data_IF_960390289779
#
_entry.id   IF_960390289779
#
_cell.length_a   1.000
_cell.length_b   1.000
_cell.length_c   1.000
_cell.angle_alpha   90.00
_cell.angle_beta   90.00
_cell.angle_gamma   90.00
#
_symmetry.space_group_name_H-M   'P 1'
#
loop_
_entity.id
_entity.type
_entity.pdbx_description
1 polymer ?
#
# COMPACT_ATOMS: atom_id res chain seq x y z
N UNK A 1 28.51 1.00 -3.03
CA UNK A 1 28.09 0.95 -3.96
C UNK A 1 26.87 0.76 -4.01
N UNK A 2 25.88 1.36 -4.75
CA UNK A 2 24.63 1.78 -4.75
C UNK A 2 23.29 0.64 -4.60
N UNK A 3 22.88 0.41 -3.92
CA UNK A 3 21.83 -0.09 -3.41
C UNK A 3 20.93 -0.07 -4.55
N UNK A 4 20.53 -1.52 -5.84
CA UNK A 4 19.33 -1.11 -6.31
C UNK A 4 18.34 -2.07 -5.81
N UNK A 5 17.35 -1.86 -4.39
CA UNK A 5 16.60 -2.43 -4.10
C UNK A 5 15.56 -1.28 -4.05
N UNK A 6 14.74 -1.18 -5.05
CA UNK A 6 13.57 0.26 -5.49
C UNK A 6 13.03 -0.56 -4.52
N UNK A 7 12.71 0.83 -3.53
CA UNK A 7 11.40 0.84 -2.50
C UNK A 7 10.19 0.83 -3.19
N UNK A 8 9.28 0.07 -2.61
CA UNK A 8 7.95 -0.52 -2.70
C UNK A 8 7.31 0.62 -3.69
N UNK A 9 7.72 1.81 -3.07
CA UNK A 9 7.42 3.18 -3.76
C UNK A 9 7.57 4.24 -4.93
N UNK A 10 8.72 3.78 -5.18
CA UNK A 10 9.24 3.75 -6.90
C UNK A 10 8.58 3.10 -8.06
N UNK A 11 7.99 1.98 -7.99
CA UNK A 11 7.29 1.67 -8.39
C UNK A 11 6.00 1.56 -9.28
N UNK A 12 5.51 2.41 -7.95
CA UNK A 12 3.85 2.82 -7.99
C UNK A 12 3.23 4.20 -8.84
N UNK A 13 4.57 5.01 -9.18
CA UNK A 13 4.46 6.17 -9.90
C UNK A 13 4.51 5.88 -10.90
N UNK A 14 4.37 5.11 -11.86
CA UNK A 14 4.73 4.43 -13.44
C UNK A 14 3.29 3.77 -13.77
N UNK A 15 2.36 3.54 -12.63
CA UNK A 15 1.49 3.46 -13.05
C UNK A 15 -0.04 4.27 -12.91
N UNK A 16 0.51 5.38 -12.17
CA UNK A 16 -0.82 6.39 -12.67
C UNK A 16 -1.09 7.63 -13.59
N UNK A 17 -0.29 7.12 -14.71
CA UNK A 17 0.21 7.94 -16.07
C UNK A 17 -0.71 6.99 -17.24
N UNK A 18 -1.40 5.91 -17.07
CA UNK A 18 -2.20 5.62 -18.35
C UNK A 18 -3.37 6.47 -18.11
N UNK A 19 -3.06 7.38 -18.73
CA UNK A 19 -4.74 8.42 -19.40
C UNK A 19 -5.82 7.54 -19.80
N UNK A 20 -7.11 7.83 -19.23
CA UNK A 20 -8.20 7.86 -19.48
C UNK A 20 -8.26 7.99 -21.27
N UNK A 21 -8.43 6.58 -21.47
CA UNK A 21 -9.62 6.12 -23.08
C UNK A 21 -10.05 5.14 -22.93
N UNK A 22 -11.25 5.26 -23.41
CA UNK A 22 -11.68 3.64 -23.36
C UNK A 22 -11.72 2.92 -24.34
N UNK A 23 -11.16 1.72 -24.75
CA UNK A 23 -11.13 1.04 -25.58
C UNK A 23 -12.79 0.62 -26.33
N UNK A 24 -12.41 0.30 -27.94
CA UNK A 24 -13.54 0.09 -28.43
C UNK A 24 -13.89 -1.38 -28.06
N UNK A 25 -15.53 -1.62 -28.42
CA UNK A 25 -15.67 -3.03 -28.04
C UNK A 25 -14.81 -4.24 -29.05
N UNK A 26 -13.80 -5.44 -28.60
CA UNK A 26 -13.61 -6.66 -29.36
C UNK A 26 -13.81 -7.95 -28.60
N UNK A 27 -14.94 -8.61 -28.59
CA UNK A 27 -14.99 -10.09 -27.92
C UNK A 27 -14.14 -10.55 -27.57
N UNK A 28 -13.11 -10.74 -26.58
CA UNK A 28 -12.37 -12.02 -26.71
C UNK A 28 -12.84 -13.27 -25.90
N UNK A 29 -13.30 -13.98 -27.08
CA UNK A 29 -12.95 -15.29 -27.29
C UNK A 29 -11.74 -16.26 -26.58
N UNK A 30 -12.29 -16.75 -25.26
CA UNK A 30 -10.91 -17.62 -24.94
C UNK A 30 -10.52 -19.20 -25.73
N UNK A 31 -9.61 -19.28 -26.18
CA UNK A 31 -9.22 -20.63 -26.96
C UNK A 31 -8.01 -21.25 -26.15
N UNK A 32 -8.98 -22.87 -25.24
CA UNK A 32 -7.98 -23.08 -24.36
C UNK A 32 -6.93 -24.29 -24.79
N UNK A 33 -5.84 -24.01 -25.20
CA UNK A 33 -4.90 -24.75 -25.28
C UNK A 33 -3.21 -24.32 -25.30
N UNK A 34 -2.75 -24.92 -24.25
CA UNK A 34 -1.15 -25.02 -24.51
C UNK A 34 0.06 -23.77 -24.72
N UNK A 35 0.30 -23.20 -23.63
CA UNK A 35 1.77 -22.39 -23.27
C UNK A 35 2.09 -22.85 -21.94
N UNK A 36 3.28 -23.25 -21.56
CA UNK A 36 3.75 -23.19 -19.35
C UNK A 36 4.10 -21.80 -19.28
N UNK A 37 2.95 -21.25 -18.88
CA UNK A 37 3.09 -20.02 -17.76
C UNK A 37 4.22 -18.95 -18.56
N UNK A 38 2.96 -18.51 -19.39
CA UNK A 38 3.20 -16.53 -19.73
C UNK A 38 2.09 -16.09 -18.69
N UNK A 39 2.42 -15.43 -17.12
CA UNK A 39 1.00 -14.53 -16.94
C UNK A 39 1.41 -13.36 -17.06
N UNK A 40 0.44 -12.62 -17.70
CA UNK A 40 0.16 -11.42 -18.55
C UNK A 40 1.35 -10.38 -17.92
N UNK A 41 1.86 -9.88 -18.57
CA UNK A 41 3.01 -9.10 -17.76
C UNK A 41 1.92 -7.98 -16.87
N UNK A 42 0.88 -7.26 -17.47
CA UNK A 42 -0.32 -6.58 -16.48
C UNK A 42 -0.67 -7.35 -15.52
N UNK A 43 -1.03 -8.38 -15.18
CA UNK A 43 -1.27 -9.06 -13.89
C UNK A 43 -0.09 -8.60 -12.72
N UNK A 44 1.58 -9.23 -13.55
CA UNK A 44 2.50 -9.15 -12.66
C UNK A 44 2.48 -7.68 -11.78
N UNK A 45 2.20 -6.62 -12.66
CA UNK A 45 2.27 -5.20 -12.39
C UNK A 45 1.35 -4.88 -11.66
N UNK A 46 0.22 -5.73 -11.42
CA UNK A 46 -0.88 -5.36 -10.46
C UNK A 46 -0.39 -5.66 -9.07
N UNK A 47 0.49 -6.52 -8.90
CA UNK A 47 1.20 -7.45 -7.30
C UNK A 47 2.19 -6.31 -7.17
N UNK A 48 2.51 -5.37 -8.03
CA UNK A 48 4.01 -4.95 -8.23
C UNK A 48 5.38 -5.70 -8.41
N UNK A 49 5.03 -6.78 -8.91
CA UNK A 49 6.00 -7.68 -9.43
C UNK A 49 6.79 -7.58 -10.95
N UNK A 50 7.40 -7.83 -11.48
CA UNK A 50 8.32 -8.13 -12.10
C UNK A 50 8.31 -9.47 -12.13
N UNK A 51 8.45 -9.92 -14.15
CA UNK A 51 8.35 -11.47 -14.42
C UNK A 51 9.26 -11.77 -14.09
N UNK A 52 10.90 -11.86 -13.39
CA UNK A 52 11.63 -11.83 -13.17
C UNK A 52 12.18 -12.96 -11.16
N UNK A 53 10.85 -12.02 -10.64
CA UNK A 53 10.63 -12.24 -8.97
C UNK A 53 9.67 -13.19 -8.35
N UNK A 54 8.72 -13.70 -9.57
CA UNK A 54 7.86 -14.81 -9.43
C UNK A 54 8.35 -16.07 -9.73
N UNK A 55 8.29 -16.94 -8.91
CA UNK A 55 8.50 -18.69 -9.07
C UNK A 55 7.09 -19.59 -9.14
N UNK A 56 6.09 -19.02 -8.56
CA UNK A 56 4.78 -19.37 -8.67
C UNK A 56 3.50 -18.40 -8.47
N UNK A 57 3.01 -18.32 -8.82
CA UNK A 57 1.56 -17.46 -9.12
C UNK A 57 0.52 -18.00 -9.52
N UNK A 58 -0.65 -18.26 -8.50
CA UNK A 58 -1.79 -18.81 -8.79
C UNK A 58 -3.24 -18.10 -8.72
N UNK A 59 -3.97 -17.60 -9.30
CA UNK A 59 -5.27 -17.17 -8.93
C UNK A 59 -6.55 -18.11 -8.92
N UNK A 60 -7.20 -18.08 -7.48
CA UNK A 60 -8.37 -18.53 -7.28
C UNK A 60 -9.64 -17.94 -6.71
N UNK A 61 -10.49 -18.23 -6.71
CA UNK A 61 -11.51 -17.23 -5.78
C UNK A 61 -11.59 -18.28 -4.61
N UNK A 62 -11.97 -17.77 -3.25
CA UNK A 62 -12.34 -17.97 -1.98
C UNK A 62 -14.35 -17.29 -1.66
N UNK A 63 -14.45 -17.95 -1.07
CA UNK A 63 -16.03 -16.85 -0.86
C UNK A 63 -15.59 -15.95 -0.23
N UNK A 64 -14.48 -14.93 0.50
CA UNK A 64 -14.53 -13.84 0.83
C UNK A 64 -13.79 -13.17 -0.08
N UNK A 65 -13.40 -13.09 -1.36
CA UNK A 65 -12.86 -12.26 -2.45
C UNK A 65 -11.86 -13.57 -3.24
N UNK A 66 -10.88 -12.66 -4.08
CA UNK A 66 -9.88 -13.04 -4.71
C UNK A 66 -8.84 -13.42 -4.26
N UNK A 67 -8.20 -14.64 -4.78
CA UNK A 67 -7.23 -15.23 -3.87
C UNK A 67 -6.05 -15.54 -4.86
N UNK A 68 -4.51 -14.49 -4.69
CA UNK A 68 -3.46 -14.71 -5.26
C UNK A 68 -2.80 -15.41 -4.30
N UNK A 69 -1.96 -16.51 -4.80
CA UNK A 69 -1.12 -17.22 -4.32
C UNK A 69 0.08 -16.66 -4.81
N UNK A 70 1.58 -16.43 -4.13
CA UNK A 70 2.55 -15.96 -4.71
C UNK A 70 3.95 -16.53 -3.77
N UNK A 71 4.14 -17.14 -4.68
CA UNK A 71 5.80 -17.60 -4.10
C UNK A 71 7.05 -16.96 -5.10
N UNK A 72 7.55 -16.33 -4.32
CA UNK A 72 9.12 -15.55 -4.86
C UNK A 72 9.76 -16.49 -5.31
N UNK A 73 10.64 -16.14 -6.14
CA UNK A 73 12.44 -17.04 -6.12
C UNK A 73 13.33 -16.63 -5.32
N UNK A 74 13.82 -17.64 -4.76
CA UNK A 74 14.97 -17.69 -4.01
C UNK A 74 16.13 -16.77 -4.41
N UNK A 75 15.73 -15.97 -3.28
CA UNK A 75 16.71 -15.42 -3.57
C UNK A 75 17.98 -14.97 -2.34
N UNK A 76 19.11 -14.94 -2.13
CA UNK A 76 19.93 -14.96 -0.39
C UNK A 76 19.58 -13.68 -0.32
N UNK A 77 19.08 -13.77 1.10
CA UNK A 77 18.57 -12.72 1.60
C UNK A 77 19.74 -11.66 3.14
N UNK A 78 19.56 -10.68 3.54
CA UNK A 78 20.89 -10.09 4.68
C UNK A 78 19.98 -10.05 5.91
N UNK A 79 20.78 -10.68 6.51
CA UNK A 79 20.14 -10.81 8.00
C UNK A 79 20.10 -9.46 8.64
N UNK A 80 19.01 -9.27 9.24
CA UNK A 80 18.67 -7.81 9.91
C UNK A 80 19.40 -7.33 11.31
N UNK A 81 19.68 -8.54 11.87
CA UNK A 81 20.34 -8.65 12.87
C UNK A 81 22.13 -8.20 13.20
N UNK A 82 22.45 -9.09 12.20
CA UNK A 82 24.60 -9.08 11.84
C UNK A 82 24.83 -8.84 10.89
N UNK A 83 23.68 -8.58 9.65
CA UNK A 83 23.73 -8.17 8.25
C UNK A 83 24.92 -9.08 7.56
N UNK A 84 24.99 -10.22 7.67
CA UNK A 84 25.37 -11.45 6.83
C UNK A 84 24.17 -12.08 5.95
N UNK A 85 24.57 -12.32 4.84
CA UNK A 85 23.80 -13.00 3.46
C UNK A 85 23.94 -14.30 3.62
N UNK A 86 22.04 -14.98 3.65
CA UNK A 86 21.89 -16.46 3.88
C UNK A 86 20.72 -16.95 3.05
N UNK A 87 20.91 -17.87 2.03
CA UNK A 87 19.93 -18.80 1.51
C UNK A 87 19.50 -19.93 2.40
N UNK A 88 19.50 -19.71 3.39
CA UNK A 88 19.44 -21.08 4.23
C UNK A 88 17.77 -20.80 4.66
N UNK A 89 17.26 -21.53 4.40
CA UNK A 89 15.40 -21.72 4.64
C UNK A 89 15.07 -22.24 5.89
N UNK A 90 14.43 -22.05 6.83
CA UNK A 90 13.90 -22.55 7.82
C UNK A 90 12.69 -23.73 7.52
N UNK A 91 11.98 -22.75 6.93
CA UNK A 91 10.65 -22.92 6.81
C UNK A 91 9.61 -22.07 5.99
N UNK A 92 8.25 -22.06 5.82
CA UNK A 92 7.49 -21.67 4.76
C UNK A 92 6.43 -21.07 6.18
N UNK A 93 5.88 -19.83 5.64
CA UNK A 93 5.20 -19.70 6.21
C UNK A 93 3.81 -18.66 5.30
N UNK A 94 2.17 -19.25 5.30
CA UNK A 94 1.62 -18.11 4.30
C UNK A 94 1.11 -17.22 5.61
N UNK A 95 1.08 -15.85 4.37
CA UNK A 95 0.68 -14.58 4.79
C UNK A 95 -0.37 -14.09 3.87
N UNK A 96 -1.66 -13.96 4.69
CA UNK A 96 -2.45 -13.02 3.64
C UNK A 96 -2.21 -11.83 3.77
N UNK A 97 -2.45 -11.06 3.00
CA UNK A 97 -1.72 -9.36 2.38
C UNK A 97 -3.41 -9.17 2.09
N UNK A 98 -3.76 -8.03 2.37
CA UNK A 98 -4.91 -7.18 1.92
C UNK A 98 -4.28 -6.24 0.38
N UNK A 99 -4.96 -6.92 -0.43
CA UNK A 99 -4.12 -6.17 -1.76
C UNK A 99 -5.54 -5.41 -3.06
N UNK A 100 -6.30 -4.58 -2.38
CA UNK A 100 -7.70 -3.99 -2.52
C UNK A 100 -7.28 -3.21 -3.46
N UNK A 101 -6.88 -3.61 -4.96
CA UNK A 101 -6.84 -2.99 -6.30
C UNK A 101 -8.36 -2.91 -6.78
N UNK A 102 -8.77 -4.28 -7.02
CA UNK A 102 -9.91 -4.44 -7.08
C UNK A 102 -11.36 -3.76 -6.32
N UNK A 103 -11.71 -2.82 -6.83
CA UNK A 103 -12.70 -1.90 -5.78
C UNK A 103 -14.26 -3.06 -5.63
N UNK A 104 -14.89 -3.73 -6.69
CA UNK A 104 -15.80 -4.50 -6.78
C UNK A 104 -16.00 -5.90 -5.63
N UNK A 105 -14.50 -6.01 -5.62
CA UNK A 105 -14.46 -7.56 -4.82
C UNK A 105 -13.52 -7.37 -3.91
N UNK A 106 -13.10 -8.09 -2.30
CA UNK A 106 -12.01 -8.46 -1.88
C UNK A 106 -10.80 -8.83 -2.79
N UNK A 107 -9.82 -8.62 -2.65
CA UNK A 107 -8.54 -9.52 -3.18
C UNK A 107 -7.54 -9.02 -2.37
N UNK A 108 -6.95 -10.71 -1.71
CA UNK A 108 -5.78 -10.69 -0.56
C UNK A 108 -4.67 -11.41 -1.63
N UNK A 109 -3.39 -11.21 -1.10
CA UNK A 109 -2.01 -12.12 -1.70
C UNK A 109 -2.07 -13.06 -0.82
N UNK A 110 -2.11 -14.10 -0.82
CA UNK A 110 -1.86 -15.74 -0.65
C UNK A 110 -0.17 -15.82 -0.21
N UNK A 111 0.93 -14.96 0.39
CA UNK A 111 2.07 -14.98 0.32
C UNK A 111 2.85 -16.55 0.66
N UNK A 112 3.38 -17.04 -0.14
CA UNK A 112 4.31 -18.11 0.36
C UNK A 112 6.06 -17.77 0.84
N UNK A 113 5.67 -17.05 2.63
CA UNK A 113 6.67 -16.40 2.84
C UNK A 113 7.76 -17.17 2.93
N UNK A 114 9.03 -17.46 2.72
CA UNK A 114 10.09 -18.18 3.28
C UNK A 114 10.59 -17.49 4.80
N UNK A 115 10.81 -18.28 5.53
CA UNK A 115 11.41 -17.79 7.02
C UNK A 115 13.14 -18.19 6.77
N UNK A 116 13.80 -17.26 6.45
CA UNK A 116 14.98 -17.51 6.69
C UNK A 116 15.82 -17.67 8.32
N UNK A 117 17.07 -18.42 8.09
CA UNK A 117 18.19 -18.50 9.51
C UNK A 117 19.06 -18.24 8.94
N UNK A 118 20.13 -17.38 9.65
CA UNK A 118 21.18 -16.86 9.41
C UNK A 118 22.08 -17.67 9.98
N UNK A 119 22.89 -18.05 9.52
CA UNK A 119 24.52 -18.93 9.42
C UNK A 119 25.36 -18.82 10.71
N UNK A 120 25.24 -17.48 10.68
CA UNK A 120 26.06 -16.74 11.64
C UNK A 120 25.88 -17.01 12.75
N UNK A 121 24.86 -15.71 13.19
CA UNK A 121 24.22 -15.59 14.40
C UNK A 121 22.89 -16.45 15.16
N UNK A 122 22.63 -17.77 13.88
CA UNK A 122 21.34 -18.47 14.28
C UNK A 122 19.84 -17.92 14.53
N UNK A 123 20.09 -16.26 14.33
CA UNK A 123 18.53 -15.44 14.58
C UNK A 123 17.47 -15.76 13.27
N UNK A 124 16.40 -16.12 13.40
CA UNK A 124 15.26 -16.00 12.06
C UNK A 124 14.80 -15.19 11.62
N UNK A 125 14.94 -14.99 10.48
CA UNK A 125 14.06 -13.39 9.94
C UNK A 125 12.73 -14.00 8.61
N UNK A 126 12.21 -13.32 8.16
CA UNK A 126 11.10 -13.19 7.12
C UNK A 126 12.02 -12.83 5.53
N UNK A 127 12.27 -13.32 4.10
CA UNK A 127 12.24 -12.99 3.39
C UNK A 127 11.77 -11.51 3.17
N UNK A 128 12.12 -10.67 2.65
CA UNK A 128 11.90 -9.42 1.99
C UNK A 128 10.90 -9.44 0.65
N UNK A 129 10.11 -8.63 0.64
CA UNK A 129 8.71 -8.96 -0.57
C UNK A 129 8.38 -7.66 -1.50
N UNK A 130 8.28 -7.44 -2.49
CA UNK A 130 8.06 -6.11 -3.02
C UNK A 130 6.91 -5.03 -3.10
N UNK A 131 5.86 -6.28 -2.61
CA UNK A 131 4.54 -5.44 -2.44
C UNK A 131 4.10 -4.78 -1.11
N UNK A 132 4.58 -5.51 -0.19
CA UNK A 132 3.89 -5.01 1.37
C UNK A 132 5.38 -4.49 2.04
N UNK A 133 5.10 -3.27 2.96
CA UNK A 133 6.26 -2.99 3.93
C UNK A 133 6.50 -4.09 5.09
N UNK A 134 7.53 -4.10 5.60
CA UNK A 134 7.70 -5.11 6.92
C UNK A 134 6.74 -5.26 8.04
N UNK A 135 5.73 -5.71 8.36
CA UNK A 135 5.03 -5.95 9.49
C UNK A 135 3.41 -5.76 8.86
N UNK A 136 3.14 -5.03 7.85
CA UNK A 136 1.70 -4.50 7.22
C UNK A 136 1.21 -5.59 6.99
N UNK A 137 0.00 -5.71 6.64
CA UNK A 137 -1.08 -6.72 6.01
C UNK A 137 -1.61 -6.45 5.30
N UNK A 138 -1.38 -5.02 4.68
CA UNK A 138 -1.71 -4.15 3.82
C UNK A 138 -0.73 -4.10 2.72
N UNK A 139 -1.25 -4.11 0.74
CA UNK A 139 -0.20 -4.01 0.23
C UNK A 139 0.20 -2.40 0.26
N UNK A 140 1.57 -2.45 -0.65
CA UNK A 140 1.97 -0.73 -0.60
C UNK A 140 1.25 -0.05 -1.47
N UNK A 141 0.55 -1.11 -2.74
CA UNK A 141 -0.36 -0.42 -3.61
C UNK A 141 -1.75 -0.02 -2.93
N UNK A 142 -2.17 -0.64 -2.27
CA UNK A 142 -3.55 -0.09 -1.68
C UNK A 142 -3.25 0.72 -0.59
N UNK A 143 -2.09 0.93 0.07
CA UNK A 143 -1.62 2.37 0.85
C UNK A 143 -1.82 3.03 0.27
N UNK A 144 -0.96 2.86 -0.90
CA UNK A 144 -1.12 4.61 -1.68
C UNK A 144 -1.89 5.18 -2.51
N UNK A 145 -2.83 3.84 -2.58
CA UNK A 145 -4.87 4.70 -3.01
C UNK A 145 -5.66 4.74 -2.39
N UNK A 146 -5.49 4.53 -0.58
CA UNK A 146 -5.72 4.86 0.47
C UNK A 146 -5.36 5.97 0.53
N UNK A 147 -4.20 6.53 0.70
CA UNK A 147 -3.71 7.89 1.29
C UNK A 147 -4.16 8.76 0.06
N UNK A 148 -3.94 8.12 -1.27
CA UNK A 148 -4.30 9.48 -2.41
C UNK A 148 -6.17 9.76 -2.24
N UNK A 149 -7.10 8.53 -1.93
CA UNK A 149 -8.39 9.00 -1.74
C UNK A 149 -8.73 10.46 -0.56
N UNK A 150 -7.69 9.65 0.49
CA UNK A 150 -7.75 10.82 1.53
C UNK A 150 -7.59 12.05 1.48
N UNK A 151 -6.97 12.12 0.14
CA UNK A 151 -6.42 13.53 0.07
C UNK A 151 -7.42 14.29 0.03
N UNK A 152 -8.50 13.55 -1.22
CA UNK A 152 -9.49 14.15 -1.51
C UNK A 152 -10.78 14.59 -0.11
N UNK A 153 -11.03 16.26 -0.46
CA UNK A 153 -11.81 17.09 0.74
C UNK A 153 -13.49 15.93 0.52
N UNK A 154 -13.98 15.27 0.14
CA UNK A 154 -15.12 15.32 -0.03
C UNK A 154 -15.60 13.40 0.56
N UNK A 155 -14.05 12.55 0.80
CA UNK A 155 -13.82 11.53 1.09
C UNK A 155 -13.82 11.23 2.50
N UNK A 156 -14.70 10.06 3.22
CA UNK A 156 -14.73 10.11 4.48
C UNK A 156 -13.75 8.76 4.94
N UNK A 157 -12.98 8.60 5.92
CA UNK A 157 -12.47 7.71 5.83
C UNK A 157 -13.42 6.30 6.11
N UNK A 158 -14.35 6.08 6.21
CA UNK A 158 -15.78 5.09 6.67
C UNK A 158 -15.22 4.99 4.69
N UNK A 159 -16.10 5.97 3.96
CA UNK A 159 -16.37 5.55 2.70
C UNK A 159 -15.06 4.83 1.87
N UNK A 160 -14.01 5.53 2.38
CA UNK A 160 -12.56 4.82 1.83
C UNK A 160 -12.32 3.33 2.35
N UNK A 161 -12.45 3.29 3.84
CA UNK A 161 -12.59 1.85 4.34
C UNK A 161 -13.52 0.71 3.40
N UNK A 162 -14.99 0.94 3.20
CA UNK A 162 -15.88 0.11 2.20
C UNK A 162 -14.78 0.05 0.67
N UNK A 163 -14.89 0.87 0.35
CA UNK A 163 -14.11 0.57 -0.79
C UNK A 163 -13.12 -0.06 -1.19
N UNK A 164 -12.18 -0.04 0.00
CA UNK A 164 -10.91 -1.19 -0.11
C UNK A 164 -10.90 -2.10 0.85
N UNK A 165 -12.23 -2.59 1.36
CA UNK A 165 -12.79 -3.61 2.08
C UNK A 165 -11.68 -3.53 3.82
N UNK A 166 -11.64 -2.81 3.86
CA UNK A 166 -10.60 -2.77 5.00
C UNK A 166 -11.89 -2.28 6.31
N UNK A 167 -10.69 -1.93 7.58
CA UNK A 167 -11.59 -1.46 8.46
C UNK A 167 -11.30 -0.15 8.54
N UNK A 168 -12.19 0.90 9.15
CA UNK A 168 -11.69 2.43 9.26
C UNK A 168 -10.42 2.43 10.22
N UNK A 169 -10.54 1.53 10.93
CA UNK A 169 -9.30 2.25 12.04
C UNK A 169 -7.87 1.21 11.14
N UNK A 170 -8.01 0.63 10.38
CA UNK A 170 -6.81 0.75 9.57
C UNK A 170 -6.49 1.80 8.00
N UNK A 171 -7.34 2.28 7.79
CA UNK A 171 -7.20 3.20 7.38
C UNK A 171 -6.80 4.71 8.06
N UNK A 172 -7.23 4.67 9.02
CA UNK A 172 -6.59 5.39 10.15
C UNK A 172 -5.19 5.48 10.36
N UNK A 173 -4.61 3.87 10.56
CA UNK A 173 -3.40 3.98 11.25
C UNK A 173 -2.72 3.91 9.82
N UNK A 174 -2.97 3.37 8.91
CA UNK A 174 -2.39 3.63 7.79
C UNK A 174 -2.02 5.66 7.42
N UNK A 175 -3.36 6.69 7.45
CA UNK A 175 -3.22 7.72 7.64
C UNK A 175 -2.03 8.26 8.65
N UNK A 176 -2.02 7.88 9.78
CA UNK A 176 -1.18 8.65 11.02
C UNK A 176 0.55 8.15 10.81
N UNK A 177 0.29 6.90 10.25
CA UNK A 177 2.02 6.25 9.82
C UNK A 177 2.73 6.78 8.46
N UNK A 178 1.80 7.44 7.80
CA UNK A 178 3.00 8.02 6.77
C UNK A 178 2.40 9.50 6.13
N UNK A 179 1.30 10.13 6.79
CA UNK A 179 1.31 11.27 6.67
C UNK A 179 1.99 12.32 8.15
N UNK A 180 3.27 12.89 7.53
CA UNK A 180 3.41 13.54 8.79
C UNK A 180 2.86 15.58 7.96
N UNK A 181 2.33 15.88 8.72
CA UNK A 181 1.98 17.18 8.24
C UNK A 181 2.92 18.09 9.39
N UNK A 182 3.89 18.43 8.84
CA UNK A 182 5.18 19.58 10.20
C UNK A 182 4.45 20.84 10.33
N UNK A 183 4.58 21.25 10.51
CA UNK A 183 4.02 22.87 11.51
C UNK A 183 4.98 23.97 10.66
N UNK A 184 3.52 24.67 9.93
CA UNK A 184 4.47 25.74 8.92
C UNK A 184 5.14 26.95 9.84
N UNK A 185 5.78 27.76 9.12
CA UNK A 185 6.57 28.71 9.98
C UNK A 185 4.76 29.67 10.13
N UNK A 186 5.19 30.98 10.96
CA UNK A 186 4.47 32.11 11.17
C UNK A 186 4.88 32.68 9.83
N UNK A 187 3.36 33.12 9.52
CA UNK A 187 3.61 33.96 7.69
C UNK A 187 3.79 35.44 8.25
N UNK A 188 4.13 36.44 7.37
CA UNK A 188 4.33 37.99 7.17
C UNK A 188 2.91 38.44 7.74
N UNK A 189 1.58 38.09 7.57
CA UNK A 189 0.17 38.18 7.52
C UNK A 189 -0.79 36.78 7.53
N UNK A 190 -0.44 36.61 9.64
CA UNK A 190 -1.70 35.65 9.90
C UNK A 190 -2.88 35.96 9.59
N UNK A 191 -3.80 35.21 9.50
CA UNK A 191 -5.46 35.59 9.44
C UNK A 191 -5.54 34.57 10.39
N UNK A 192 -6.72 34.77 11.19
CA UNK A 192 -7.20 34.17 12.60
C UNK A 192 -8.88 33.86 12.20
N UNK A 193 -9.47 32.90 12.78
CA UNK A 193 -10.84 32.79 12.42
C UNK A 193 -11.51 31.87 13.39
N UNK A 194 -12.45 32.13 13.82
CA UNK A 194 -13.50 30.58 14.45
C UNK A 194 -14.39 30.40 13.72
N UNK A 195 -14.22 29.27 13.48
CA UNK A 195 -14.84 28.67 12.57
C UNK A 195 -16.05 27.44 13.03
N UNK A 196 -17.40 27.09 12.91
CA UNK A 196 -17.83 26.17 12.98
C UNK A 196 -17.92 24.88 12.26
N UNK A 197 -17.21 23.84 13.40
CA UNK A 197 -16.31 22.68 12.52
C UNK A 197 -16.60 21.25 13.49
N UNK A 198 -17.01 20.24 13.20
CA UNK A 198 -17.35 19.67 13.99
C UNK A 198 -17.46 18.99 15.40
N UNK A 199 -18.81 18.39 15.67
CA UNK A 199 -19.17 18.17 17.20
C UNK A 199 -17.97 17.81 17.39
N UNK A 200 -17.11 18.70 18.91
CA UNK A 200 -16.04 18.27 19.60
C UNK A 200 -16.72 17.74 20.80
N UNK A 201 -15.96 17.24 21.97
CA UNK A 201 -16.60 16.74 23.17
C UNK A 201 -16.36 18.66 24.13
N UNK A 202 -15.81 19.44 23.51
CA UNK A 202 -15.67 20.60 24.55
C UNK A 202 -16.30 21.66 23.23
N UNK A 203 -16.19 22.16 22.61
CA UNK A 203 -17.29 23.09 21.49
C UNK A 203 -16.81 22.56 20.15
N UNK A 204 -18.57 23.53 19.59
CA UNK A 204 -18.69 23.26 18.42
C UNK A 204 -17.54 23.85 17.22
N UNK A 205 -16.80 24.73 18.11
CA UNK A 205 -15.92 25.75 16.85
C UNK A 205 -14.22 25.08 17.11
N UNK A 206 -14.03 25.64 16.43
CA UNK A 206 -12.43 25.40 15.88
C UNK A 206 -11.46 26.99 15.26
N UNK A 207 -10.94 27.08 16.19
CA UNK A 207 -9.83 28.04 15.55
C UNK A 207 -8.64 28.04 14.95
N UNK A 208 -9.00 28.61 13.42
CA UNK A 208 -8.45 28.38 11.92
C UNK A 208 -6.96 29.55 12.23
N UNK A 209 -5.91 29.10 11.66
CA UNK A 209 -4.89 30.09 11.42
C UNK A 209 -4.48 29.56 9.86
N UNK A 210 -4.44 31.01 9.10
CA UNK A 210 -3.96 31.14 7.36
C UNK A 210 -3.03 31.96 7.15
N UNK A 211 -2.60 31.36 5.98
CA UNK A 211 -1.30 32.94 5.75
C UNK A 211 -2.29 33.38 4.69
N UNK A 212 -2.35 34.87 5.20
CA UNK A 212 -3.07 35.57 3.54
C UNK A 212 -2.18 35.74 2.71
N UNK A 213 -1.15 35.42 2.14
CA UNK A 213 -0.14 35.68 1.02
C UNK A 213 -0.24 34.62 0.18
N UNK A 214 -0.53 33.31 1.23
CA UNK A 214 -0.79 31.82 0.22
C UNK A 214 -1.93 31.27 0.40
N UNK A 215 -3.02 31.84 1.16
CA UNK A 215 -4.36 31.19 1.67
C UNK A 215 -4.25 30.23 1.89
N UNK A 216 -2.91 29.20 2.50
CA UNK A 216 -2.48 28.23 3.20
C UNK A 216 -2.84 28.47 4.44
N UNK A 217 -3.92 27.24 5.10
CA UNK A 217 -3.87 26.68 6.28
C UNK A 217 -2.37 26.16 6.65
N UNK A 218 -2.18 26.64 8.21
CA UNK A 218 -1.39 26.83 9.01
C UNK A 218 -1.57 25.91 10.10
N UNK A 219 -2.63 25.62 10.65
CA UNK A 219 -2.97 25.19 11.93
C UNK A 219 -4.52 25.38 12.38
N UNK A 220 -5.10 24.29 12.25
CA UNK A 220 -6.09 24.10 13.18
C UNK A 220 -6.95 23.43 14.75
N UNK A 221 -6.27 24.35 15.64
CA UNK A 221 -7.14 23.87 16.91
C UNK A 221 -7.98 23.80 17.50
N UNK A 222 -8.69 22.66 18.29
CA UNK A 222 -9.64 23.48 19.15
C UNK A 222 -10.11 24.12 20.37
N UNK A 223 -11.60 24.65 19.89
CA UNK A 223 -11.55 26.05 20.75
C UNK A 223 -11.92 25.05 22.34
N UNK A 224 -11.37 26.21 23.51
CA UNK A 224 -11.36 26.15 24.86
C UNK A 224 -12.72 25.71 25.37
#
# INVERSE_FOLDING_TARGET
MKNNQSSPIESVESISRIGNQPPSGENISFDTTTTPFSVDSFVLKLFNLQDDQAERINVHNEPDGLHVYIRLKPVPCRCNACGNMTDKVKGYKIRKITHSVITNSPCFIDYDQRRMRCTECGKTFVEPNPFAFPGEKVSAVTVYNVLQDCSRPHETFKAIAERYHISPSTVLRIFDSHVNIPRRKLPRYLVVDETYAFHTAVSDYVFVMMDYETMDIIDVLPSR
#
